data_IF_665432013133
#
_entry.id   IF_665432013133
#
_cell.length_a   1.000
_cell.length_b   1.000
_cell.length_c   1.000
_cell.angle_alpha   90.00
_cell.angle_beta   90.00
_cell.angle_gamma   90.00
#
_symmetry.space_group_name_H-M   'P 1'
#
loop_
_entity.id
_entity.type
_entity.pdbx_description
1 polymer ?
#
# COMPACT_ATOMS: atom_id res chain seq x y z
N UNK A 1 -14.67 2.15 -6.95
CA UNK A 1 -14.14 1.32 -5.82
C UNK A 1 -14.80 0.22 -5.77
N UNK A 2 -15.21 -0.71 -6.41
CA UNK A 2 -13.86 -2.02 -7.17
C UNK A 2 -14.03 -1.79 -8.54
N UNK A 3 -14.93 -1.14 -9.05
CA UNK A 3 -15.26 -1.41 -10.51
C UNK A 3 -13.48 -1.20 -11.71
N UNK A 4 -12.70 -0.72 -10.87
CA UNK A 4 -11.72 0.28 -12.06
C UNK A 4 -10.26 -0.30 -11.71
N UNK A 5 -10.07 -1.29 -10.76
CA UNK A 5 -8.73 -2.08 -10.29
C UNK A 5 -8.24 -2.32 -11.44
N UNK A 6 -8.64 -2.87 -12.63
CA UNK A 6 -7.89 -3.20 -13.88
C UNK A 6 -7.43 -2.07 -14.94
N UNK A 7 -8.17 -0.88 -14.71
CA UNK A 7 -7.85 0.32 -14.92
C UNK A 7 -6.24 1.53 -14.41
N UNK A 8 -6.17 0.60 -13.15
CA UNK A 8 -4.79 1.24 -12.76
C UNK A 8 -3.46 0.06 -13.08
N UNK A 9 -2.62 2.13 -13.04
CA UNK A 9 -1.63 1.07 -13.19
C UNK A 9 -0.66 0.36 -12.07
N UNK A 10 -1.24 1.16 -11.03
CA UNK A 10 -0.38 0.74 -9.69
C UNK A 10 -1.98 0.43 -8.82
N UNK A 11 -1.83 -0.47 -7.71
CA UNK A 11 -2.47 -0.78 -6.96
C UNK A 11 -2.03 -0.68 -5.40
N UNK A 12 -2.42 0.50 -4.47
CA UNK A 12 -1.75 0.15 -3.40
C UNK A 12 -2.60 -0.79 -1.85
N UNK A 13 -2.33 -0.86 -1.49
CA UNK A 13 -2.82 -2.10 -0.78
C UNK A 13 -2.01 -1.78 0.87
N UNK A 14 -2.89 -1.65 1.70
CA UNK A 14 -2.58 -1.52 3.20
C UNK A 14 -3.54 -1.28 4.55
N UNK A 15 -3.14 -1.03 5.58
CA UNK A 15 -3.72 -0.26 6.50
C UNK A 15 -3.92 0.74 6.54
N UNK A 16 -4.93 1.38 7.53
CA UNK A 16 -5.46 2.28 7.07
C UNK A 16 -4.30 3.62 7.92
N UNK A 17 -4.42 4.67 7.03
CA UNK A 17 -3.13 5.80 7.90
C UNK A 17 -1.74 5.17 6.87
N UNK A 18 -1.87 4.05 6.54
CA UNK A 18 -0.24 3.97 6.23
C UNK A 18 0.14 5.24 4.46
N UNK A 19 -0.57 6.55 4.36
CA UNK A 19 0.08 7.55 3.49
C UNK A 19 -0.34 7.17 2.07
N UNK A 20 -1.52 5.67 2.24
CA UNK A 20 -1.81 5.43 0.82
C UNK A 20 -2.29 6.73 0.13
N UNK A 21 -3.41 7.82 0.60
CA UNK A 21 -4.04 9.11 -0.03
C UNK A 21 -2.83 9.79 -0.83
N UNK A 22 -2.58 10.72 0.03
CA UNK A 22 -1.47 11.21 -0.32
C UNK A 22 -0.49 10.68 -1.62
N UNK A 23 0.29 9.41 -1.48
CA UNK A 23 0.69 8.33 -2.19
C UNK A 23 0.38 8.59 -3.74
N UNK A 24 -0.86 8.14 -3.54
CA UNK A 24 -1.68 8.21 -5.11
C UNK A 24 -1.95 9.24 -5.86
N UNK A 25 -1.93 10.35 -4.66
CA UNK A 25 -2.29 11.94 -5.75
C UNK A 25 -0.74 11.84 -6.37
N UNK A 26 0.09 11.74 -5.25
CA UNK A 26 1.59 11.91 -5.78
C UNK A 26 2.20 11.28 -7.10
N UNK A 27 1.54 10.16 -7.30
CA UNK A 27 1.96 9.17 -7.92
C UNK A 27 0.82 9.81 -9.56
N UNK A 28 -0.23 9.85 -9.22
CA UNK A 28 -0.71 10.43 -10.18
C UNK A 28 -0.52 11.99 -11.02
N UNK A 29 -0.20 12.60 -9.98
CA UNK A 29 0.49 14.14 -10.77
C UNK A 29 1.89 13.69 -11.31
N UNK A 30 2.32 12.25 -11.42
CA UNK A 30 3.60 11.94 -12.12
C UNK A 30 3.34 11.13 -13.80
N UNK A 31 1.60 10.69 -13.64
CA UNK A 31 0.74 10.29 -14.67
C UNK A 31 0.28 8.98 -14.29
N UNK A 32 0.27 8.43 -13.41
CA UNK A 32 0.10 6.95 -13.53
C UNK A 32 -1.45 7.30 -12.51
N UNK A 33 -2.54 5.80 -12.60
CA UNK A 33 -3.47 5.36 -12.54
C UNK A 33 -3.34 4.50 -10.46
N UNK A 34 -4.12 5.49 -9.95
CA UNK A 34 -3.58 4.54 -9.19
C UNK A 34 -4.87 4.79 -8.57
N UNK A 35 -4.86 3.36 -7.90
CA UNK A 35 -6.17 2.52 -6.61
C UNK A 35 -5.66 2.53 -5.34
N UNK A 36 -6.60 3.01 -4.29
CA UNK A 36 -6.32 2.44 -3.23
C UNK A 36 -7.26 1.55 -2.61
N UNK A 37 -6.67 0.33 -1.79
CA UNK A 37 -7.04 -0.74 -1.43
C UNK A 37 -6.88 -0.86 -0.08
N UNK A 38 -7.76 -0.10 1.17
CA UNK A 38 -7.66 -0.22 2.35
C UNK A 38 -7.80 -1.70 3.50
N UNK A 39 -6.89 -2.56 3.75
CA UNK A 39 -6.89 -3.70 4.19
C UNK A 39 -7.33 -3.64 5.48
N UNK A 40 -8.54 -3.38 6.05
CA UNK A 40 -9.15 -3.85 7.34
C UNK A 40 -9.66 -5.20 7.99
N UNK A 41 -8.93 -5.06 9.07
CA UNK A 41 -9.48 -6.59 9.81
C UNK A 41 -10.83 -7.18 9.82
N UNK A 42 -11.15 -8.37 9.73
CA UNK A 42 -12.76 -9.06 9.71
C UNK A 42 -13.26 -8.70 8.32
N UNK A 43 -12.75 -7.98 7.24
CA UNK A 43 -13.52 -7.00 6.02
C UNK A 43 -12.74 -8.00 5.05
N UNK A 44 -13.13 -8.45 4.08
CA UNK A 44 -12.82 -9.39 3.14
C UNK A 44 -12.50 -8.16 1.96
N UNK A 45 -11.22 -8.47 1.43
CA UNK A 45 -10.81 -7.98 0.39
C UNK A 45 -11.55 -8.33 -0.98
N UNK A 46 -11.28 -6.96 -1.84
CA UNK A 46 -12.46 -7.30 -2.81
C UNK A 46 -11.67 -8.41 -3.86
N UNK A 47 -12.40 -9.54 -4.31
CA UNK A 47 -12.07 -10.37 -5.49
C UNK A 47 -10.94 -9.56 -6.63
N UNK A 48 -11.40 -8.48 -7.04
CA UNK A 48 -10.80 -8.03 -8.15
C UNK A 48 -9.53 -7.68 -7.64
N UNK A 49 -9.01 -7.73 -6.29
CA UNK A 49 -7.78 -7.33 -5.97
C UNK A 49 -6.70 -8.37 -6.50
N UNK A 50 -7.51 -9.70 -6.45
CA UNK A 50 -6.59 -11.07 -6.72
C UNK A 50 -6.70 -11.26 -8.02
N UNK A 51 -7.66 -10.80 -9.17
CA UNK A 51 -8.02 -10.86 -10.29
C UNK A 51 -6.92 -10.21 -11.34
N UNK A 52 -6.64 -8.90 -10.91
CA UNK A 52 -5.79 -7.54 -11.57
C UNK A 52 -4.31 -8.61 -11.70
N UNK A 53 -3.25 -8.31 -12.71
CA UNK A 53 -2.17 -8.08 -12.88
C UNK A 53 -1.42 -8.01 -11.25
N UNK A 54 -0.64 -9.10 -10.66
CA UNK A 54 -0.19 -8.70 -9.25
C UNK A 54 1.09 -8.35 -9.37
N UNK A 55 1.71 -8.20 -10.12
CA UNK A 55 2.81 -6.81 -10.51
C UNK A 55 2.81 -5.27 -10.42
N UNK A 56 1.30 -4.93 -10.85
CA UNK A 56 0.38 -3.99 -10.15
C UNK A 56 0.21 -3.83 -8.75
N UNK A 57 0.55 -4.45 -7.88
CA UNK A 57 -0.15 -4.57 -6.24
C UNK A 57 0.89 -4.09 -5.83
N UNK A 58 0.77 -3.61 -5.06
CA UNK A 58 1.82 -3.18 -3.73
C UNK A 58 1.47 -3.01 -2.25
N UNK A 59 2.15 -3.51 -1.66
CA UNK A 59 1.91 -3.71 -0.12
C UNK A 59 2.38 -2.36 0.66
N UNK A 60 1.43 -1.67 1.23
CA UNK A 60 2.31 -0.68 2.19
C UNK A 60 2.18 -1.40 3.98
N UNK A 61 3.26 -1.05 4.25
CA UNK A 61 3.24 -1.46 5.81
C UNK A 61 3.78 -0.58 6.61
N UNK A 62 3.65 -0.37 8.00
CA UNK A 62 4.70 0.57 8.63
C UNK A 62 4.60 0.58 9.98
N UNK A 63 5.66 0.76 10.77
CA UNK A 63 5.91 0.75 12.54
C UNK A 63 4.49 0.99 12.92
N UNK A 64 4.54 0.13 13.90
CA UNK A 64 3.39 0.00 14.74
C UNK A 64 2.93 1.71 15.85
N UNK A 65 4.29 1.91 16.35
CA UNK A 65 4.12 3.23 17.48
C UNK A 65 4.37 3.86 16.49
N UNK A 66 5.00 4.36 14.97
CA UNK A 66 4.22 5.25 14.85
C UNK A 66 3.02 5.47 13.80
N UNK A 67 2.43 4.30 13.16
CA UNK A 67 1.20 4.58 13.08
C UNK A 67 -0.02 4.87 13.88
N UNK A 68 0.24 4.51 15.51
CA UNK A 68 -0.37 5.12 16.32
C UNK A 68 -0.27 6.73 16.22
N UNK A 69 0.87 7.12 16.80
CA UNK A 69 0.81 8.39 16.45
C UNK A 69 0.07 9.04 15.17
N UNK A 70 0.54 8.78 14.40
CA UNK A 70 -0.28 9.39 13.23
C UNK A 70 -1.56 9.35 13.37
N UNK A 71 -2.48 8.01 14.41
CA UNK A 71 -3.74 8.00 14.38
C UNK A 71 -4.36 9.09 15.30
N UNK A 72 -3.69 9.05 16.88
CA UNK A 72 -3.86 10.29 17.48
C UNK A 72 -3.85 11.24 16.87
N UNK A 73 -2.42 11.92 16.48
CA UNK A 73 -2.62 13.09 16.22
C UNK A 73 -4.01 13.22 14.78
N UNK A 74 -4.12 12.80 14.01
CA UNK A 74 -5.50 12.65 13.18
C UNK A 74 -6.61 12.87 14.14
N UNK A 75 -7.09 12.01 15.39
CA UNK A 75 -8.23 11.60 16.48
C UNK A 75 -8.17 13.00 16.87
N UNK A 76 -6.96 13.87 17.25
CA UNK A 76 -6.71 15.23 17.49
C UNK A 76 -7.00 16.32 17.03
N UNK A 77 -6.85 16.28 15.48
CA UNK A 77 -7.30 17.58 14.46
C UNK A 77 -8.49 17.25 14.21
N UNK A 78 -9.34 16.08 14.42
CA UNK A 78 -10.72 16.01 14.45
C UNK A 78 -11.82 16.44 15.70
N UNK A 79 -11.21 16.81 16.77
CA UNK A 79 -11.49 17.36 18.30
C UNK A 79 -12.25 15.71 18.59
N UNK A 80 -11.81 14.44 18.66
CA UNK A 80 -11.81 13.51 18.99
C UNK A 80 -11.64 12.96 20.44
N UNK A 81 -10.51 13.62 20.90
CA UNK A 81 -9.59 13.43 21.60
C UNK A 81 -10.33 13.22 23.26
N UNK A 82 -11.82 12.48 23.31
CA UNK A 82 -12.58 12.27 24.38
C UNK A 82 -12.47 11.08 24.31
N UNK A 83 -12.42 10.04 22.93
CA UNK A 83 -12.54 8.72 23.16
C UNK A 83 -11.05 7.87 23.03
N UNK A 84 -10.02 8.40 23.69
CA UNK A 84 -9.01 7.34 23.22
C UNK A 84 -9.52 5.94 24.49
N UNK A 85 -9.73 5.21 23.83
CA UNK A 85 -9.60 3.59 24.26
C UNK A 85 -8.19 3.40 25.13
N UNK A 86 -8.31 2.84 25.97
CA UNK A 86 -7.17 2.38 26.81
C UNK A 86 -5.65 2.35 25.40
N UNK A 87 -4.90 2.82 25.55
CA UNK A 87 -3.34 3.37 25.19
C UNK A 87 -3.06 1.71 24.96
N UNK A 88 -3.05 1.11 25.74
CA UNK A 88 -2.61 -0.74 25.80
C UNK A 88 -3.51 -1.35 24.48
N UNK A 89 -4.64 -1.07 24.79
CA UNK A 89 -6.01 -1.77 23.62
C UNK A 89 -5.78 -1.25 22.62
N UNK A 90 -5.65 0.19 22.42
CA UNK A 90 -5.24 0.65 20.77
C UNK A 90 -3.68 0.10 20.18
N UNK A 91 -2.80 -0.10 21.26
CA UNK A 91 -1.22 -0.74 20.11
C UNK A 91 -1.72 -1.90 20.10
N UNK A 92 -2.56 -2.91 20.92
CA UNK A 92 -2.83 -4.08 20.66
C UNK A 92 -3.50 -4.26 19.08
N UNK A 93 -4.69 -3.21 19.22
CA UNK A 93 -5.26 -3.29 17.50
C UNK A 93 -4.64 -3.19 16.69
N UNK A 94 -3.68 -2.26 16.76
CA UNK A 94 -2.65 -1.77 15.76
C UNK A 94 -2.03 -3.04 15.24
N UNK A 95 -1.35 -3.50 16.20
CA UNK A 95 -0.58 -4.49 15.71
C UNK A 95 -1.13 -5.90 15.15
N UNK A 96 -2.80 -6.30 15.66
CA UNK A 96 -3.45 -7.30 15.39
C UNK A 96 -3.81 -6.64 13.56
N UNK A 97 -4.06 -5.18 13.49
CA UNK A 97 -4.40 -4.99 11.96
C UNK A 97 -3.00 -5.50 10.55
N UNK A 98 -2.09 -4.76 11.20
CA UNK A 98 -0.85 -4.99 11.08
C UNK A 98 -0.34 -6.54 10.54
N UNK A 99 -0.47 -7.50 11.64
CA UNK A 99 -0.34 -8.76 11.32
C UNK A 99 -1.37 -10.18 10.30
N UNK A 100 -2.49 -9.10 9.96
CA UNK A 100 -3.47 -8.92 9.45
C UNK A 100 -3.23 -9.02 8.14
N UNK A 101 -2.68 -7.80 7.62
CA UNK A 101 -2.30 -7.51 6.78
C UNK A 101 -1.07 -8.11 6.02
N UNK A 102 0.33 -7.99 6.90
CA UNK A 102 0.93 -8.93 6.86
C UNK A 102 0.62 -10.57 6.34
N UNK A 103 -0.08 -11.37 6.68
CA UNK A 103 -0.68 -12.43 6.39
C UNK A 103 -1.63 -12.50 5.02
N UNK A 104 -1.90 -11.91 4.55
CA UNK A 104 -2.13 -11.22 3.33
C UNK A 104 -1.20 -11.05 2.31
N UNK A 105 -0.55 -10.02 2.73
CA UNK A 105 1.34 -9.94 1.85
C UNK A 105 1.96 -11.42 1.64
N UNK A 106 2.21 -11.99 2.44
CA UNK A 106 2.80 -13.62 2.47
C UNK A 106 2.00 -14.18 2.32
N UNK A 107 0.72 -14.42 1.39
CA UNK A 107 0.07 -15.28 0.84
C UNK A 107 -0.21 -14.50 -1.01
N UNK A 108 0.70 -13.44 -1.16
CA UNK A 108 0.91 -12.90 -2.28
C UNK A 108 1.75 -12.53 -2.41
N UNK A 109 3.23 -13.31 -2.99
CA UNK A 109 4.45 -13.42 -2.51
C UNK A 109 4.96 -12.05 -4.18
N UNK A 110 4.54 -11.79 -4.57
CA UNK A 110 4.67 -11.50 -5.92
C UNK A 110 4.21 -9.56 -5.81
N UNK A 111 4.01 -9.16 -4.78
CA UNK A 111 3.43 -8.02 -4.32
C UNK A 111 4.56 -7.44 -3.10
N UNK A 112 5.44 -6.37 -3.58
CA UNK A 112 5.96 -5.88 -3.01
C UNK A 112 5.42 -5.21 -1.74
N UNK A 113 6.04 -5.47 -0.85
CA UNK A 113 6.05 -4.98 0.95
C UNK A 113 6.93 -3.55 1.03
N UNK A 114 6.53 -2.38 0.66
CA UNK A 114 6.79 -1.27 0.97
C UNK A 114 6.89 -0.92 2.58
N UNK A 115 7.98 -0.66 3.51
CA UNK A 115 7.99 -0.13 4.72
C UNK A 115 7.69 1.44 4.26
N UNK A 116 6.96 2.11 4.99
CA UNK A 116 6.93 3.41 4.82
C UNK A 116 7.62 4.74 6.29
N UNK A 117 7.86 3.85 7.14
CA UNK A 117 7.72 4.51 8.87
C UNK A 117 8.97 5.46 8.10
N UNK A 118 8.55 6.73 8.55
CA UNK A 118 9.93 7.62 8.61
C UNK A 118 10.04 8.24 6.95
N UNK A 119 9.48 7.71 5.82
CA UNK A 119 10.10 7.71 4.79
C UNK A 119 8.74 9.41 4.04
N UNK A 120 9.70 9.87 3.25
CA UNK A 120 8.97 10.88 2.70
C UNK A 120 8.19 10.38 1.57
N UNK A 121 6.94 10.87 0.60
CA UNK A 121 6.12 10.61 -0.10
C UNK A 121 7.48 10.45 -1.34
N UNK A 122 8.14 11.15 -1.60
CA UNK A 122 8.46 11.55 -2.96
C UNK A 122 9.87 10.23 -2.90
N UNK A 123 10.08 9.65 -1.46
CA UNK A 123 11.19 8.37 -1.33
C UNK A 123 10.53 7.30 -1.51
N UNK A 124 8.87 6.70 -1.04
CA UNK A 124 7.85 5.98 -1.12
C UNK A 124 7.71 6.13 -2.50
N UNK A 125 7.39 6.85 -3.71
CA UNK A 125 7.04 6.56 -4.59
C UNK A 125 8.23 6.24 -5.70
N UNK A 126 9.37 6.80 -5.37
CA UNK A 126 11.16 6.53 -6.07
C UNK A 126 10.43 4.77 -5.75
N UNK A 127 10.44 4.29 -4.84
CA UNK A 127 10.40 3.12 -5.05
C UNK A 127 9.68 2.11 -5.32
N UNK A 128 8.32 2.73 -5.20
CA UNK A 128 7.23 2.46 -6.09
C UNK A 128 7.56 2.11 -7.56
N UNK A 129 8.01 3.17 -8.11
CA UNK A 129 7.63 3.90 -9.62
C UNK A 129 9.36 2.60 -9.98
N UNK A 130 10.45 2.97 -9.29
CA UNK A 130 11.83 1.74 -9.92
C UNK A 130 10.96 0.37 -9.76
N UNK A 131 10.30 -0.30 -8.63
CA UNK A 131 9.88 -1.31 -9.21
C UNK A 131 9.16 -1.69 -10.05
N UNK A 132 8.34 -0.65 -10.22
CA UNK A 132 7.36 -0.87 -11.43
C UNK A 132 7.59 -0.66 -12.68
N UNK A 133 8.89 -0.13 -12.80
CA UNK A 133 9.71 0.01 -14.12
C UNK A 133 10.28 -0.99 -14.76
N UNK A 134 11.19 -1.88 -13.01
CA UNK A 134 12.26 -2.85 -13.26
C UNK A 134 11.48 -4.02 -14.03
N UNK A 135 10.47 -4.01 -13.77
CA UNK A 135 9.07 -5.08 -13.88
C UNK A 135 8.80 -4.93 -15.55
N UNK A 136 8.23 -3.69 -16.00
CA UNK A 136 7.77 -3.37 -17.15
C UNK A 136 9.10 -3.54 -18.25
N UNK A 137 10.51 -2.99 -17.74
CA UNK A 137 11.25 -3.20 -18.76
C UNK A 137 12.02 -4.77 -19.25
N UNK A 138 11.92 -5.40 -17.89
CA UNK A 138 11.88 -7.02 -18.03
C UNK A 138 11.56 -7.47 -19.46
N UNK A 139 10.42 -7.06 -19.39
CA UNK A 139 9.75 -7.69 -20.96
C UNK A 139 10.54 -7.32 -22.17
N UNK A 140 11.51 -6.25 -22.21
CA UNK A 140 11.68 -5.51 -23.36
C UNK A 140 13.29 -5.74 -23.71
N UNK A 141 13.84 -6.72 -22.86
CA UNK A 141 15.20 -7.37 -23.58
C UNK A 141 14.93 -8.45 -24.66
N UNK A 142 15.37 -7.80 -26.11
CA UNK A 142 15.62 -8.37 -27.24
C UNK A 142 16.46 -10.03 -27.37
N UNK A 143 15.16 -10.88 -27.55
CA UNK A 143 16.11 -12.21 -27.59
C UNK A 143 17.00 -11.82 -29.00
N UNK A 144 18.50 -11.66 -28.90
CA UNK A 144 19.14 -11.74 -29.57
C UNK A 144 18.74 -12.77 -30.93
N UNK A 145 18.67 -12.78 -32.04
CA UNK A 145 17.92 -13.49 -32.69
C UNK A 145 19.64 -13.36 -33.72
N UNK A 146 20.41 -14.28 -33.12
CA UNK A 146 21.24 -14.61 -34.31
C UNK A 146 20.97 -15.36 -35.70
N UNK A 147 20.82 -14.25 -36.76
CA UNK A 147 20.92 -14.40 -38.11
C UNK A 147 22.76 -13.89 -38.07
N UNK A 148 23.35 -15.08 -38.10
CA UNK A 148 24.51 -14.96 -39.07
C UNK A 148 25.60 -15.81 -38.64
#
# INVERSE_FOLDING_TARGET
>A
LPQNLHKADIVLAGVSRTGKTPLSTYLAHKGYKVANVPIVMGVKLPKTLFEVDPEKVFGLTINPVVLQTIRRARAKSLGLDKQIMDNYSEMDYVKQELEYAGRIFSQNPVWPVIEVTGKAIEETTAVVLRLYHDRHNKCSMPRISKRY
#
